data_IF_253036041706
#
_entry.id   IF_253036041706
#
_cell.length_a   1.000
_cell.length_b   1.000
_cell.length_c   1.000
_cell.angle_alpha   90.00
_cell.angle_beta   90.00
_cell.angle_gamma   90.00
#
_symmetry.space_group_name_H-M   'P 1'
#
loop_
_entity.id
_entity.type
_entity.pdbx_description
1 polymer ?
#
# COMPACT_ATOMS: atom_id res chain seq x y z
N UNK A 1 16.63 -13.50 -11.39
CA UNK A 1 16.33 -12.25 -11.77
C UNK A 1 15.47 -11.37 -11.06
N UNK A 2 16.14 -10.19 -11.27
CA UNK A 2 14.91 -8.98 -10.90
C UNK A 2 13.64 -8.53 -11.46
N UNK A 3 12.84 -8.55 -11.21
CA UNK A 3 11.14 -7.88 -12.26
C UNK A 3 11.15 -6.45 -11.85
N UNK A 4 11.07 -5.96 -12.56
CA UNK A 4 9.84 -4.57 -12.10
C UNK A 4 8.74 -4.48 -11.84
N UNK A 5 7.98 -4.57 -10.96
CA UNK A 5 6.95 -4.39 -10.60
C UNK A 5 6.08 -3.14 -10.08
N UNK A 6 4.88 -2.28 -10.90
CA UNK A 6 4.46 -1.63 -10.47
C UNK A 6 3.62 -1.54 -9.53
N UNK A 7 3.35 -1.26 -8.17
CA UNK A 7 2.37 -1.03 -7.51
C UNK A 7 1.71 -0.08 -7.77
N UNK A 8 0.60 0.24 -6.96
CA UNK A 8 -0.37 1.49 -6.83
C UNK A 8 -0.82 1.17 -5.35
N UNK A 9 -0.76 2.15 -4.55
CA UNK A 9 -0.91 2.01 -3.39
C UNK A 9 -2.59 2.74 -3.20
N UNK A 10 -3.07 2.53 -2.25
CA UNK A 10 -4.38 3.24 -2.09
C UNK A 10 -4.55 3.66 -0.71
N UNK A 11 -4.32 5.46 -0.53
CA UNK A 11 -4.02 5.96 1.12
C UNK A 11 -4.97 6.80 0.92
N UNK A 12 -5.55 6.67 2.39
CA UNK A 12 -6.30 8.01 3.17
C UNK A 12 -5.72 9.37 3.42
N UNK A 13 -6.48 10.47 2.57
CA UNK A 13 -5.96 11.64 2.87
C UNK A 13 -6.41 12.09 4.47
N UNK A 14 -6.19 13.34 4.66
CA UNK A 14 -6.88 13.61 5.98
C UNK A 14 -8.36 13.93 5.54
N UNK A 15 -8.98 14.38 4.90
CA UNK A 15 -10.36 13.79 4.59
C UNK A 15 -10.86 13.12 4.51
N UNK A 16 -10.63 11.93 4.60
CA UNK A 16 -10.84 10.56 4.36
C UNK A 16 -11.13 9.89 2.60
N UNK A 17 -10.90 11.24 1.51
CA UNK A 17 -10.74 10.53 0.44
C UNK A 17 -9.53 9.62 0.48
N UNK A 18 -9.47 8.73 -0.70
CA UNK A 18 -8.75 7.62 -1.42
C UNK A 18 -7.80 8.36 -2.70
N UNK A 19 -6.78 8.26 -2.36
CA UNK A 19 -5.52 8.49 -3.32
C UNK A 19 -5.43 7.09 -4.06
N UNK A 20 -4.57 7.44 -5.06
CA UNK A 20 -3.95 6.42 -5.79
C UNK A 20 -2.20 6.82 -6.26
N UNK A 21 -1.33 5.80 -5.82
CA UNK A 21 0.00 6.28 -5.78
C UNK A 21 0.67 5.18 -6.20
N UNK A 22 1.07 5.12 -7.59
CA UNK A 22 1.81 4.53 -8.23
C UNK A 22 3.30 4.61 -8.19
N UNK A 23 3.70 3.28 -8.29
CA UNK A 23 5.39 3.62 -8.53
C UNK A 23 6.06 1.87 -8.76
N UNK A 24 6.81 2.19 -9.53
CA UNK A 24 7.96 0.81 -9.65
C UNK A 24 9.01 0.16 -8.50
N UNK A 25 8.72 -1.12 -8.39
CA UNK A 25 9.82 -1.59 -7.20
C UNK A 25 10.66 -2.24 -7.96
N UNK A 26 11.58 -2.24 -8.08
CA UNK A 26 12.40 -3.64 -8.45
C UNK A 26 12.78 -4.24 -7.89
N UNK A 27 12.14 -5.34 -7.35
CA UNK A 27 12.15 -6.81 -6.79
C UNK A 27 12.45 -8.10 -7.35
N UNK A 28 12.83 -8.86 -6.23
CA UNK A 28 12.72 -10.49 -6.92
C UNK A 28 11.20 -11.76 -6.59
N UNK A 29 10.40 -9.58 -5.38
CA UNK A 29 9.29 -10.94 -5.04
C UNK A 29 8.05 -10.39 -5.80
N UNK A 30 6.81 -11.08 -5.80
CA UNK A 30 5.52 -10.57 -6.21
C UNK A 30 5.17 -9.66 -5.56
N UNK A 31 4.54 -8.58 -6.37
CA UNK A 31 3.35 -7.43 -5.80
C UNK A 31 2.92 -7.44 -4.58
N UNK A 32 2.01 -8.92 -4.74
CA UNK A 32 1.50 -9.06 -3.29
C UNK A 32 2.65 -9.35 -1.95
N UNK A 33 3.29 -9.88 -2.38
CA UNK A 33 4.45 -10.73 -1.34
C UNK A 33 5.35 -9.11 -1.07
N UNK A 34 5.67 -8.15 -1.81
CA UNK A 34 6.30 -6.74 -1.70
C UNK A 34 5.08 -6.33 -0.81
N UNK A 35 3.76 -5.80 -0.94
CA UNK A 35 2.61 -5.26 -0.37
C UNK A 35 2.74 -6.02 1.19
N UNK A 36 2.84 -7.52 1.09
CA UNK A 36 2.63 -8.11 2.57
C UNK A 36 3.86 -7.70 3.41
N UNK A 37 5.00 -7.90 3.12
CA UNK A 37 6.35 -7.50 3.58
C UNK A 37 6.06 -6.37 4.29
N UNK A 38 5.63 -5.46 3.26
CA UNK A 38 6.31 -3.81 3.59
C UNK A 38 4.73 -3.00 4.16
N UNK A 39 4.34 -3.58 4.04
CA UNK A 39 2.66 -2.80 4.19
C UNK A 39 1.75 -3.80 5.46
N UNK A 40 1.57 -5.06 5.44
CA UNK A 40 1.02 -5.95 6.20
C UNK A 40 1.43 -6.41 7.44
N UNK A 41 2.83 -6.05 7.07
CA UNK A 41 3.82 -6.46 8.50
C UNK A 41 3.72 -5.50 9.75
N UNK A 42 3.36 -4.37 9.13
CA UNK A 42 3.24 -3.05 9.95
C UNK A 42 2.26 -3.16 11.24
N UNK A 43 2.09 -2.56 12.24
CA UNK A 43 1.03 -2.36 12.79
C UNK A 43 -0.49 -1.97 12.22
N UNK A 44 -1.20 -2.70 12.47
CA UNK A 44 -2.48 -2.12 11.88
C UNK A 44 -3.56 -0.74 12.69
N UNK A 45 -3.37 0.15 12.24
CA UNK A 45 -4.57 1.13 13.09
C UNK A 45 -5.79 1.24 12.35
N UNK A 46 -6.61 1.80 13.17
CA UNK A 46 -7.97 1.86 12.73
C UNK A 46 -8.46 3.69 12.97
N UNK A 47 -9.39 3.82 11.91
CA UNK A 47 -9.42 5.81 11.48
C UNK A 47 -10.40 5.51 12.67
N UNK A 48 -10.65 6.62 13.97
CA UNK A 48 -11.71 6.76 14.93
C UNK A 48 -13.31 6.85 14.07
N UNK A 49 -13.00 7.32 12.80
CA UNK A 49 -14.98 7.83 12.42
C UNK A 49 -15.35 6.37 11.97
N UNK A 50 -14.56 6.40 10.50
CA UNK A 50 -14.94 5.31 9.84
C UNK A 50 -14.56 3.70 10.12
N UNK A 51 -13.83 3.56 11.16
CA UNK A 51 -13.60 2.55 11.82
C UNK A 51 -12.43 1.66 11.03
N UNK A 52 -12.15 2.34 9.28
CA UNK A 52 -11.43 1.71 8.47
C UNK A 52 -9.89 1.48 8.95
N UNK A 53 -9.09 0.07 8.84
CA UNK A 53 -7.88 -0.32 9.03
C UNK A 53 -7.05 0.12 8.07
N UNK A 54 -5.72 0.93 8.63
CA UNK A 54 -4.97 1.26 7.68
C UNK A 54 -3.81 1.20 8.69
N UNK A 55 -2.43 1.14 7.60
CA UNK A 55 -0.96 0.87 7.84
C UNK A 55 0.17 2.51 7.17
N UNK A 56 0.41 2.78 8.60
CA UNK A 56 1.32 3.55 8.52
C UNK A 56 2.79 3.51 7.80
N UNK A 57 3.04 3.66 6.24
CA UNK A 57 3.74 3.57 5.37
C UNK A 57 4.59 5.01 5.03
N UNK A 58 5.66 5.51 5.29
CA UNK A 58 5.93 7.08 5.01
C UNK A 58 5.18 8.00 5.01
N UNK A 59 4.45 7.64 5.96
CA UNK A 59 3.86 9.13 6.37
C UNK A 59 2.44 8.95 5.92
N UNK A 60 2.17 7.93 4.70
CA UNK A 60 1.16 7.71 4.54
C UNK A 60 -0.21 6.87 5.19
N UNK A 61 -1.22 6.67 4.88
CA UNK A 61 -2.07 5.90 5.42
C UNK A 61 -2.39 4.92 4.17
N UNK A 62 -1.95 3.78 4.45
CA UNK A 62 -2.29 2.68 3.12
C UNK A 62 -3.40 1.82 3.23
N UNK A 63 -4.22 1.81 2.90
CA UNK A 63 -5.87 0.98 3.07
C UNK A 63 -5.63 -0.33 1.97
N UNK A 64 -5.09 0.01 0.98
CA UNK A 64 -5.14 -1.27 0.08
C UNK A 64 -3.74 -1.13 -0.91
N UNK A 65 -4.04 -1.91 -1.63
CA UNK A 65 -3.07 -2.08 -3.13
C UNK A 65 -3.46 -2.44 -4.37
N UNK A 66 -2.94 -2.17 -5.45
CA UNK A 66 -3.27 -3.01 -6.86
C UNK A 66 -2.00 -3.25 -7.47
N UNK A 67 -1.81 -3.99 -8.02
CA UNK A 67 -0.72 -4.58 -8.96
C UNK A 67 -0.84 -4.38 -10.41
N UNK A 68 -0.07 -3.53 -11.03
CA UNK A 68 -0.48 -3.31 -12.92
C UNK A 68 0.65 -4.05 -13.07
N UNK A 69 0.19 -4.89 -14.38
CA UNK A 69 1.37 -6.02 -15.20
C UNK A 69 1.04 -7.55 -15.04
N UNK A 70 0.60 -7.70 -15.91
CA UNK A 70 -0.26 -9.38 -16.47
C UNK A 70 1.26 -10.03 -17.02
#
# INVERSE_FOLDING_TARGET
MEKIVIITLFTLTFTGKIEMTSFEVVSKESCASWYHHNIKSLPPKKRPVSGRTYYEYKGLQVVDYRCSGH
#
